data_IF_534321395170
#
_entry.id   IF_534321395170
#
_cell.length_a   1.000
_cell.length_b   1.000
_cell.length_c   1.000
_cell.angle_alpha   90.00
_cell.angle_beta   90.00
_cell.angle_gamma   90.00
#
_symmetry.space_group_name_H-M   'P 1'
#
loop_
_entity.id
_entity.type
_entity.pdbx_description
1 polymer ?
#
# COMPACT_ATOMS: atom_id res chain seq x y z
N UNK A 1 98.29 8.08 10.93
CA UNK A 1 97.59 9.00 10.76
C UNK A 1 96.64 7.91 10.15
N UNK A 2 95.65 7.50 10.40
CA UNK A 2 94.31 8.77 10.91
C UNK A 2 93.68 8.06 9.96
N UNK A 3 92.56 7.36 9.48
CA UNK A 3 91.37 7.02 10.90
C UNK A 3 89.66 7.49 9.68
N UNK A 4 89.20 6.33 8.83
CA UNK A 4 88.07 7.59 8.37
C UNK A 4 87.71 5.84 7.71
N UNK A 5 86.91 5.30 7.84
CA UNK A 5 85.78 4.45 7.96
C UNK A 5 85.37 3.74 9.23
N UNK A 6 83.67 4.76 9.47
CA UNK A 6 83.02 4.55 10.39
C UNK A 6 81.80 5.21 10.52
N UNK A 7 81.20 5.49 9.51
CA UNK A 7 80.09 6.76 8.96
C UNK A 7 79.31 5.80 8.10
N UNK A 8 79.26 5.46 7.12
CA UNK A 8 78.58 4.44 6.08
C UNK A 8 77.60 3.43 6.84
N UNK A 9 77.37 2.84 8.01
CA UNK A 9 76.54 2.30 8.21
C UNK A 9 75.34 3.03 8.73
N UNK A 10 75.39 4.07 9.35
CA UNK A 10 74.40 4.99 9.83
C UNK A 10 73.43 5.18 9.00
N UNK A 11 74.20 5.41 7.94
CA UNK A 11 73.36 6.44 7.06
C UNK A 11 72.08 5.43 6.41
N UNK A 12 73.05 4.09 6.18
CA UNK A 12 71.61 2.75 5.73
C UNK A 12 70.74 2.44 6.21
N UNK A 13 70.72 2.67 8.24
CA UNK A 13 69.95 2.12 9.02
C UNK A 13 68.56 3.64 9.10
N UNK A 14 69.24 4.40 8.52
CA UNK A 14 68.10 5.31 9.27
C UNK A 14 67.18 5.84 7.84
N UNK A 15 67.70 5.45 6.45
CA UNK A 15 67.12 5.28 5.48
C UNK A 15 65.54 4.28 5.53
N UNK A 16 66.07 3.05 6.07
CA UNK A 16 65.30 1.48 6.38
C UNK A 16 64.48 1.73 7.53
N UNK A 17 64.37 2.68 8.50
CA UNK A 17 63.61 3.30 9.04
C UNK A 17 62.49 4.30 8.70
N UNK A 18 62.97 4.99 7.66
CA UNK A 18 62.16 6.32 7.28
C UNK A 18 61.32 5.36 6.38
N UNK A 19 61.71 4.41 5.58
CA UNK A 19 60.88 3.64 4.65
C UNK A 19 59.79 3.01 5.16
N UNK A 20 60.29 2.11 6.28
CA UNK A 20 59.25 1.21 7.33
C UNK A 20 58.17 2.16 8.36
N UNK A 21 58.56 3.34 8.60
CA UNK A 21 57.67 4.57 9.08
C UNK A 21 56.48 4.74 7.98
N UNK A 22 57.06 5.12 6.33
CA UNK A 22 56.06 5.96 5.67
C UNK A 22 55.36 4.76 5.20
N UNK A 23 55.75 3.51 5.06
CA UNK A 23 55.06 2.08 4.65
C UNK A 23 53.94 2.04 5.85
N UNK A 24 54.15 2.35 7.39
CA UNK A 24 53.46 2.26 8.62
C UNK A 24 52.26 2.82 8.34
N UNK A 25 52.91 4.50 8.04
CA UNK A 25 51.76 5.75 7.64
C UNK A 25 50.85 5.34 6.85
N UNK A 26 51.26 4.93 5.52
CA UNK A 26 50.93 4.66 4.39
C UNK A 26 49.70 3.87 5.14
N UNK A 27 50.04 2.46 5.53
CA UNK A 27 49.18 1.19 5.86
C UNK A 27 48.17 1.53 7.29
N UNK A 28 48.49 2.40 7.85
CA UNK A 28 47.66 3.01 9.06
C UNK A 28 46.76 4.19 8.29
N UNK A 29 47.12 4.70 6.98
CA UNK A 29 46.23 6.09 6.44
C UNK A 29 45.10 5.20 5.71
N UNK A 30 45.54 4.11 4.91
CA UNK A 30 44.55 2.97 3.89
C UNK A 30 43.81 2.67 5.27
N UNK A 31 43.94 1.58 6.32
CA UNK A 31 43.42 1.00 7.52
C UNK A 31 42.31 2.14 7.65
N UNK A 32 42.12 3.04 8.43
CA UNK A 32 41.46 4.21 8.44
C UNK A 32 40.05 4.78 7.06
N UNK A 33 40.37 4.66 5.94
CA UNK A 33 40.14 4.95 4.73
C UNK A 33 39.20 3.34 4.14
N UNK A 34 39.69 2.76 5.09
CA UNK A 34 38.75 0.65 4.92
C UNK A 34 37.72 0.87 6.19
N UNK A 35 38.25 1.47 6.87
CA UNK A 35 37.20 1.52 8.32
C UNK A 35 35.99 2.21 7.84
N UNK A 36 36.27 3.78 7.49
CA UNK A 36 35.17 4.78 6.74
C UNK A 36 34.91 4.54 6.30
N UNK A 37 34.60 3.80 5.17
CA UNK A 37 33.94 2.81 3.80
C UNK A 37 33.60 2.34 4.50
N UNK A 38 33.64 1.08 5.72
CA UNK A 38 32.98 0.53 6.03
C UNK A 38 31.96 0.77 7.17
N UNK A 39 32.00 1.69 7.81
CA UNK A 39 31.35 2.55 8.62
C UNK A 39 29.97 3.09 7.78
N UNK A 40 30.80 3.83 6.42
CA UNK A 40 30.08 4.57 5.55
C UNK A 40 28.78 3.36 4.76
N UNK A 41 29.62 2.76 4.57
CA UNK A 41 28.40 0.98 3.83
C UNK A 41 27.50 0.72 5.25
N UNK A 42 28.09 0.35 6.33
CA UNK A 42 26.89 -0.33 6.99
C UNK A 42 25.83 1.17 7.41
N UNK A 43 26.08 2.35 7.32
CA UNK A 43 24.89 3.51 7.49
C UNK A 43 23.86 3.48 6.13
N UNK A 44 24.50 3.27 5.44
CA UNK A 44 24.09 3.06 4.04
C UNK A 44 23.31 2.04 4.03
N UNK A 45 23.79 0.97 4.27
CA UNK A 45 22.74 -0.24 4.41
C UNK A 45 21.71 -0.61 5.62
N UNK A 46 21.80 0.25 6.11
CA UNK A 46 20.41 0.55 7.18
C UNK A 46 19.62 1.21 7.09
N UNK A 47 19.83 2.22 6.27
CA UNK A 47 18.66 3.60 6.28
C UNK A 47 18.50 2.65 4.31
N UNK A 48 18.67 2.03 3.15
CA UNK A 48 18.42 1.55 2.45
C UNK A 48 17.48 0.45 3.35
N UNK A 49 17.93 -0.57 3.76
CA UNK A 49 17.10 -1.18 4.44
C UNK A 49 15.73 -0.96 4.99
N UNK A 50 15.84 -0.15 5.91
CA UNK A 50 14.92 0.40 6.50
C UNK A 50 13.80 1.20 5.54
N UNK A 51 13.99 1.82 4.54
CA UNK A 51 13.31 1.95 3.12
C UNK A 51 12.78 0.88 2.68
N UNK A 52 12.87 0.19 2.11
CA UNK A 52 12.85 -1.49 2.04
C UNK A 52 11.97 -1.83 3.03
N UNK A 53 11.99 -2.10 3.91
CA UNK A 53 11.12 -2.80 4.93
C UNK A 53 9.75 -1.85 4.91
N UNK A 54 9.74 -0.46 5.14
CA UNK A 54 8.88 0.01 4.98
C UNK A 54 8.27 -0.21 3.58
N UNK A 55 8.72 -0.14 2.85
CA UNK A 55 8.08 -0.39 1.38
C UNK A 55 7.49 -2.08 1.54
N UNK A 56 7.91 -2.52 2.34
CA UNK A 56 7.43 -4.27 1.99
C UNK A 56 6.40 -4.28 2.65
N UNK A 57 6.41 -3.29 4.09
CA UNK A 57 5.16 -3.46 4.95
C UNK A 57 4.26 -2.92 4.50
N UNK A 58 4.07 -1.99 3.68
CA UNK A 58 3.12 -0.94 2.81
C UNK A 58 2.64 -2.13 1.56
N UNK A 59 3.35 -2.72 0.78
CA UNK A 59 3.10 -3.77 -0.08
C UNK A 59 2.63 -4.47 0.29
N UNK A 60 2.48 -5.34 1.42
CA UNK A 60 2.01 -6.19 1.93
C UNK A 60 0.48 -6.11 2.18
N UNK A 61 0.40 -4.51 3.37
CA UNK A 61 -0.53 -4.40 3.74
C UNK A 61 -1.97 -3.78 2.42
N UNK A 62 -1.40 -3.73 1.37
CA UNK A 62 -2.08 -3.50 0.58
C UNK A 62 -3.14 -4.75 -0.51
N UNK A 63 -1.89 -5.68 -0.12
CA UNK A 63 -2.47 -6.91 -0.74
C UNK A 63 -3.77 -7.50 0.16
N UNK A 64 -3.13 -7.73 1.53
CA UNK A 64 -3.72 -8.28 2.44
C UNK A 64 -5.94 -7.22 2.15
N UNK A 65 -5.59 -5.93 2.30
CA UNK A 65 -6.80 -5.13 1.84
C UNK A 65 -7.20 -5.30 0.46
N UNK A 66 -6.66 -5.61 -0.68
CA UNK A 66 -7.12 -5.97 -1.63
C UNK A 66 -8.15 -7.38 -1.84
N UNK A 67 -7.26 -8.16 -1.02
CA UNK A 67 -7.30 -9.91 -0.64
C UNK A 67 -8.97 -9.59 0.01
N UNK A 68 -9.04 -8.76 1.07
CA UNK A 68 -10.17 -8.69 1.47
C UNK A 68 -11.48 -8.03 0.92
N UNK A 69 -10.89 -6.93 -0.02
CA UNK A 69 -12.37 -6.39 -0.77
C UNK A 69 -12.56 -7.46 -2.06
N UNK A 70 -11.73 -8.23 -2.46
CA UNK A 70 -12.11 -9.72 -3.28
C UNK A 70 -12.65 -10.43 -2.21
N UNK A 71 -12.61 -10.80 -1.67
CA UNK A 71 -13.97 -11.77 -0.89
C UNK A 71 -14.99 -11.10 -0.51
N UNK A 72 -14.90 -9.90 0.00
CA UNK A 72 -16.15 -9.23 0.43
C UNK A 72 -16.99 -9.59 -1.18
N UNK A 73 -16.07 -9.08 -2.30
CA UNK A 73 -16.72 -8.67 -3.92
C UNK A 73 -17.69 -10.44 -4.46
N UNK A 74 -17.02 -11.55 -3.92
CA UNK A 74 -16.97 -12.35 -4.76
C UNK A 74 -18.41 -12.63 -3.88
N UNK A 75 -19.01 -12.56 -3.28
CA UNK A 75 -20.37 -12.78 -2.40
C UNK A 75 -21.79 -12.32 -3.22
N UNK A 76 -21.25 -11.06 -4.06
CA UNK A 76 -22.47 -10.54 -5.04
C UNK A 76 -21.82 -10.83 -6.17
N UNK A 77 -21.25 -12.03 -6.64
CA UNK A 77 -20.93 -12.84 -8.11
C UNK A 77 -21.20 -14.53 -7.66
N UNK A 78 -21.20 -15.25 -6.55
CA UNK A 78 -21.17 -15.98 -6.60
C UNK A 78 -22.84 -16.54 -6.91
N UNK A 79 -22.56 -18.22 -7.64
CA UNK A 79 -23.63 -18.68 -8.25
C UNK A 79 -25.26 -18.68 -7.69
N UNK A 80 -24.94 -18.95 -6.29
CA UNK A 80 -26.31 -19.11 -5.22
C UNK A 80 -26.85 -17.43 -5.10
N UNK A 81 -26.68 -16.72 -5.73
CA UNK A 81 -26.79 -15.38 -5.03
C UNK A 81 -27.77 -14.50 -6.30
N UNK A 82 -28.59 -13.76 -5.96
CA UNK A 82 -29.77 -13.41 -7.43
C UNK A 82 -28.68 -12.31 -8.10
N UNK A 83 -28.63 -12.71 -9.47
CA UNK A 83 -27.46 -11.57 -10.04
C UNK A 83 -28.12 -10.36 -10.23
N UNK A 84 -27.22 -9.27 -9.21
CA UNK A 84 -27.38 -8.01 -9.00
C UNK A 84 -27.74 -7.38 -10.66
N UNK A 85 -28.64 -6.20 -10.04
CA UNK A 85 -29.00 -5.49 -11.19
C UNK A 85 -28.82 -4.12 -11.10
N UNK A 86 -29.21 -3.02 -12.23
CA UNK A 86 -29.54 -1.85 -11.74
C UNK A 86 -28.50 -1.08 -10.96
N UNK A 87 -28.72 -0.23 -9.71
CA UNK A 87 -28.16 0.46 -9.01
C UNK A 87 -26.48 -0.58 -8.20
N UNK A 88 -27.00 -1.63 -8.07
CA UNK A 88 -26.16 -2.63 -7.34
C UNK A 88 -25.60 -2.98 -7.98
N UNK A 89 -25.62 -3.48 -9.54
CA UNK A 89 -24.65 -3.89 -10.57
C UNK A 89 -24.02 -2.46 -11.04
N UNK A 90 -24.31 -1.39 -10.91
CA UNK A 90 -23.63 -0.56 -10.95
C UNK A 90 -22.08 -0.48 -10.05
N UNK A 91 -22.63 -0.29 -9.00
CA UNK A 91 -21.67 -0.25 -7.46
C UNK A 91 -20.77 -1.67 -7.20
N UNK A 92 -21.28 -2.81 -7.76
CA UNK A 92 -20.44 -4.09 -8.19
C UNK A 92 -19.31 -3.59 -9.06
N UNK A 93 -19.60 -3.75 -10.33
CA UNK A 93 -18.70 -3.29 -11.69
C UNK A 93 -17.72 -2.08 -10.90
N UNK A 94 -18.36 -1.18 -10.30
CA UNK A 94 -17.02 -0.28 -10.00
C UNK A 94 -16.46 -0.59 -8.88
N UNK A 95 -16.79 -1.20 -7.89
CA UNK A 95 -16.41 -1.93 -6.62
C UNK A 95 -14.48 -2.65 -7.44
N UNK A 96 -15.36 -3.66 -8.28
CA UNK A 96 -14.43 -4.49 -9.09
C UNK A 96 -13.25 -3.66 -9.78
N UNK A 97 -13.70 -2.71 -10.53
CA UNK A 97 -12.90 -2.07 -11.18
C UNK A 97 -11.80 -0.94 -10.44
N UNK A 98 -12.10 -0.77 -9.42
CA UNK A 98 -11.07 -0.22 -8.31
C UNK A 98 -9.93 -1.56 -8.00
N UNK A 99 -10.98 -2.56 -7.65
CA UNK A 99 -9.92 -3.92 -7.55
C UNK A 99 -8.88 -4.12 -8.28
N UNK A 100 -9.18 -3.92 -9.59
CA UNK A 100 -8.30 -5.09 -10.65
C UNK A 100 -7.11 -3.54 -10.76
N UNK A 101 -7.28 -1.95 -10.77
CA UNK A 101 -6.38 -1.05 -10.37
C UNK A 101 -5.90 -1.31 -9.63
N UNK A 102 -6.32 -1.89 -8.06
CA UNK A 102 -5.28 -1.64 -6.99
C UNK A 102 -4.84 -3.09 -7.37
N UNK A 103 -4.84 -4.17 -7.73
CA UNK A 103 -3.94 -5.77 -7.92
C UNK A 103 -2.84 -4.91 -9.03
N UNK A 104 -3.49 -4.34 -10.28
CA UNK A 104 -1.85 -4.20 -11.33
C UNK A 104 -1.07 -3.26 -10.75
N UNK A 105 -1.67 -2.28 -9.91
CA UNK A 105 -0.45 -1.24 -9.55
C UNK A 105 0.39 -1.84 -8.29
N UNK A 106 -0.45 -2.43 -7.60
CA UNK A 106 -0.12 -3.32 -6.56
C UNK A 106 1.33 -4.32 -7.34
N UNK A 107 0.98 -4.94 -8.46
CA UNK A 107 1.73 -5.71 -8.87
C UNK A 107 3.61 -5.04 -9.67
N UNK A 108 2.97 -3.56 -10.17
CA UNK A 108 4.18 -2.53 -10.52
C UNK A 108 5.22 -2.62 -8.84
N UNK A 109 4.38 -2.25 -7.76
CA UNK A 109 5.31 -2.20 -6.39
C UNK A 109 5.92 -3.12 -6.03
N UNK A 110 5.46 -4.47 -6.67
CA UNK A 110 6.01 -6.02 -5.81
C UNK A 110 7.29 -6.08 -6.62
N UNK A 111 7.34 -5.50 -7.79
CA UNK A 111 8.50 -5.65 -8.88
C UNK A 111 9.76 -4.56 -8.37
N UNK A 112 9.16 -3.78 -8.61
CA UNK A 112 9.88 -2.24 -7.87
C UNK A 112 10.44 -2.87 -6.60
N UNK A 113 10.03 -3.41 -5.17
CA UNK A 113 10.23 -4.13 -4.37
C UNK A 113 11.49 -5.00 -4.39
N UNK A 114 11.17 -6.34 -5.17
CA UNK A 114 12.17 -7.47 -5.74
C UNK A 114 13.47 -6.61 -6.33
N UNK A 115 13.32 -5.21 -6.86
CA UNK A 115 14.57 -4.64 -7.38
C UNK A 115 15.40 -3.90 -6.43
N UNK A 116 14.88 -3.90 -5.75
CA UNK A 116 15.34 -2.89 -4.61
C UNK A 116 16.22 -4.07 -3.28
N UNK A 117 15.48 -4.87 -2.69
CA UNK A 117 15.88 -6.27 -2.32
C UNK A 117 17.07 -6.52 -3.12
N UNK A 118 17.09 -6.92 -4.39
CA UNK A 118 18.45 -7.21 -5.03
C UNK A 118 19.66 -6.47 -5.14
N UNK A 119 18.89 -4.96 -5.16
CA UNK A 119 20.12 -3.98 -5.16
C UNK A 119 20.87 -4.00 -3.53
N UNK A 120 19.97 -4.26 -2.57
CA UNK A 120 20.49 -4.28 -1.38
C UNK A 120 21.41 -5.38 -0.90
N UNK A 121 21.10 -6.63 -1.89
CA UNK A 121 21.54 -7.83 -1.59
C UNK A 121 23.17 -8.09 -2.55
N UNK A 122 22.98 -7.06 -3.04
CA UNK A 122 24.31 -6.74 -3.85
C UNK A 122 25.39 -6.29 -3.20
N UNK A 123 26.55 -6.31 -2.69
CA UNK A 123 28.12 -6.68 -1.68
C UNK A 123 28.99 -5.87 -2.87
N UNK A 124 28.72 -4.26 -3.18
CA UNK A 124 29.62 -3.67 -4.18
C UNK A 124 30.60 -2.89 -2.68
N UNK A 125 31.90 -4.04 -3.23
CA UNK A 125 33.43 -3.45 -2.33
C UNK A 125 33.86 -2.20 -1.94
N UNK A 126 33.16 -0.93 -2.95
CA UNK A 126 33.64 0.18 -2.96
C UNK A 126 32.45 1.37 -3.12
N UNK A 127 31.36 0.68 -3.68
CA UNK A 127 30.65 1.88 -3.31
C UNK A 127 28.69 1.97 -2.87
N UNK A 128 28.61 3.07 -2.41
CA UNK A 128 27.16 2.92 -1.61
C UNK A 128 26.50 3.33 -2.32
N UNK A 129 26.21 3.85 -3.92
CA UNK A 129 25.63 3.98 -4.67
C UNK A 129 24.31 3.23 -4.88
N UNK A 130 24.52 1.79 -4.82
CA UNK A 130 23.20 0.77 -4.48
C UNK A 130 22.41 0.50 -3.61
N UNK A 131 22.61 1.38 -2.37
CA UNK A 131 22.15 1.55 -0.95
C UNK A 131 21.27 2.87 -1.45
N UNK A 132 21.75 3.39 -1.80
CA UNK A 132 21.34 5.08 -2.10
C UNK A 132 20.36 5.10 -3.39
N UNK A 133 20.38 4.53 -4.12
CA UNK A 133 19.23 3.69 -4.83
C UNK A 133 18.02 3.16 -4.85
N UNK A 134 18.90 2.35 -3.84
CA UNK A 134 17.32 1.42 -3.09
C UNK A 134 16.76 2.13 -2.25
N UNK A 135 17.20 3.01 -1.69
CA UNK A 135 16.67 4.35 -0.83
C UNK A 135 15.31 4.80 -1.44
N UNK A 136 16.23 5.47 -2.79
CA UNK A 136 15.27 6.72 -3.29
C UNK A 136 14.45 6.05 -3.98
N UNK A 137 14.44 4.72 -4.53
CA UNK A 137 13.57 4.05 -5.24
C UNK A 137 12.05 3.16 -4.30
N UNK A 138 12.49 2.73 -2.90
CA UNK A 138 11.63 2.69 -2.16
C UNK A 138 11.09 3.96 -1.59
N UNK A 139 11.54 4.91 -1.39
CA UNK A 139 10.93 6.48 -0.96
C UNK A 139 10.29 6.79 -2.06
N UNK A 140 10.31 6.61 -3.10
CA UNK A 140 9.18 6.76 -4.00
C UNK A 140 7.98 6.01 -4.39
N UNK A 141 8.46 4.63 -4.67
CA UNK A 141 7.28 3.71 -4.85
C UNK A 141 6.71 3.24 -3.10
N UNK A 142 7.05 3.96 -1.86
CA UNK A 142 5.73 4.35 -0.93
C UNK A 142 5.01 5.07 -1.36
N UNK A 143 5.36 6.57 -1.93
CA UNK A 143 4.18 7.31 -1.88
C UNK A 143 2.96 6.88 -3.32
N UNK A 144 4.00 6.07 -4.47
CA UNK A 144 2.78 5.63 -5.03
C UNK A 144 1.58 4.28 -4.17
N UNK A 145 2.80 3.50 -3.40
CA UNK A 145 1.83 2.64 -2.56
C UNK A 145 0.25 3.93 -1.78
N UNK A 146 1.28 4.67 -1.31
CA UNK A 146 0.19 6.02 -0.33
C UNK A 146 -0.87 6.17 -1.35
N UNK A 147 -0.73 6.60 -2.07
CA UNK A 147 -1.45 6.74 -3.54
C UNK A 147 -2.39 5.92 -3.63
N UNK A 148 -2.26 4.90 -3.03
CA UNK A 148 -3.03 3.79 -3.78
C UNK A 148 -4.12 3.86 -1.92
N UNK A 149 -4.02 4.28 -1.05
CA UNK A 149 -4.85 4.04 -0.05
C UNK A 149 -6.42 4.59 -0.18
N UNK A 150 -6.16 6.27 -0.64
CA UNK A 150 -7.90 6.00 -0.82
C UNK A 150 -8.35 5.48 -2.01
N UNK A 151 -7.83 4.31 -2.88
CA UNK A 151 -8.54 3.86 -3.49
C UNK A 151 -9.25 2.64 -3.46
N UNK A 152 -8.63 2.40 -2.13
CA UNK A 152 -9.11 1.00 -1.30
C UNK A 152 -9.77 1.31 -0.52
N UNK A 153 -9.92 2.41 -0.18
CA UNK A 153 -10.93 3.04 0.61
C UNK A 153 -12.54 3.65 0.21
N UNK A 154 -12.13 3.50 -0.83
CA UNK A 154 -13.26 3.84 -2.32
C UNK A 154 -14.21 2.85 -2.21
N UNK A 155 -13.32 1.93 -3.16
CA UNK A 155 -13.69 -0.15 -3.11
C UNK A 155 -14.49 -0.59 -1.60
N UNK A 156 -13.91 -0.02 -0.51
CA UNK A 156 -14.39 -0.70 0.66
C UNK A 156 -15.87 0.58 1.48
N UNK A 157 -15.92 1.42 0.92
CA UNK A 157 -16.84 2.20 0.97
C UNK A 157 -18.27 1.66 0.14
N UNK A 158 -17.64 1.35 -0.76
CA UNK A 158 -18.85 1.20 -1.95
C UNK A 158 -19.14 -0.14 -1.40
N UNK A 159 -18.64 -1.39 -1.01
CA UNK A 159 -18.26 -2.20 -0.49
C UNK A 159 -19.76 -2.65 0.63
N UNK A 160 -19.17 -1.22 1.34
CA UNK A 160 -20.11 -1.27 2.73
C UNK A 160 -21.56 -0.70 2.61
N UNK A 161 -22.00 0.14 1.40
CA UNK A 161 -22.83 0.30 0.84
C UNK A 161 -23.86 -0.84 0.45
N UNK A 162 -22.88 -1.44 -0.20
CA UNK A 162 -23.81 -2.93 -1.10
C UNK A 162 -24.14 -3.38 0.29
N UNK A 163 -23.35 -3.97 1.24
CA UNK A 163 -23.71 -4.87 2.15
C UNK A 163 -25.04 -4.13 2.99
N UNK A 164 -24.44 -3.21 3.45
CA UNK A 164 -25.89 -2.20 3.86
C UNK A 164 -26.91 -1.85 3.53
N UNK A 165 -27.26 -1.92 2.26
CA UNK A 165 -28.70 -1.78 1.24
C UNK A 165 -29.61 -2.51 1.49
N UNK A 166 -29.30 -4.20 2.11
CA UNK A 166 -30.87 -4.67 2.22
C UNK A 166 -31.22 -4.25 3.32
N UNK A 167 -30.62 -4.38 4.48
CA UNK A 167 -31.35 -3.65 6.00
C UNK A 167 -31.44 -2.42 5.68
N UNK A 168 -31.00 -1.33 5.01
CA UNK A 168 -31.47 -0.24 4.81
C UNK A 168 -32.88 -0.08 4.33
N UNK A 169 -33.06 -0.78 3.24
CA UNK A 169 -34.36 -1.13 2.07
C UNK A 169 -35.65 -1.89 3.31
N UNK A 170 -35.32 -2.65 3.59
CA UNK A 170 -36.23 -3.58 4.90
C UNK A 170 -36.50 -2.34 5.83
N UNK A 171 -35.77 -1.79 6.33
CA UNK A 171 -36.22 -0.76 7.49
C UNK A 171 -37.25 0.47 6.87
N UNK A 172 -36.66 0.94 5.59
CA UNK A 172 -37.76 1.65 4.78
C UNK A 172 -39.17 1.19 4.42
N UNK A 173 -39.22 -0.16 3.88
CA UNK A 173 -40.40 -0.59 3.65
C UNK A 173 -41.15 -1.03 5.01
N UNK A 174 -40.16 -1.16 6.13
CA UNK A 174 -41.35 -1.28 7.09
C UNK A 174 -41.69 0.03 7.79
N UNK A 175 -41.27 0.83 7.95
CA UNK A 175 -41.70 2.53 8.00
C UNK A 175 -42.96 2.85 7.01
N UNK A 176 -42.59 2.36 5.97
CA UNK A 176 -43.87 2.92 4.71
C UNK A 176 -45.18 2.11 5.20
N UNK A 177 -44.91 0.77 5.49
CA UNK A 177 -45.80 -0.47 5.91
C UNK A 177 -46.72 0.32 6.87
N UNK A 178 -46.07 0.81 8.11
CA UNK A 178 -46.42 1.73 9.10
C UNK A 178 -47.33 3.11 8.57
N UNK A 179 -46.58 3.98 7.86
CA UNK A 179 -47.74 4.73 7.70
C UNK A 179 -49.00 4.57 6.61
N UNK A 180 -48.86 3.67 6.46
CA UNK A 180 -49.94 3.02 5.36
C UNK A 180 -51.10 2.85 6.15
N UNK A 181 -50.65 1.61 7.31
CA UNK A 181 -51.53 1.20 8.05
C UNK A 181 -51.77 2.32 9.61
N UNK A 182 -51.59 3.78 9.46
CA UNK A 182 -51.98 4.62 10.33
C UNK A 182 -52.57 5.61 9.86
N UNK A 183 -53.93 6.18 10.86
CA UNK A 183 -54.90 6.48 10.58
C UNK A 183 -54.68 7.68 9.89
N UNK A 184 -55.80 7.82 8.92
CA UNK A 184 -55.19 8.86 7.82
C UNK A 184 -55.41 10.44 7.84
N UNK A 185 -55.12 10.30 9.60
CA UNK A 185 -55.56 12.10 9.92
C UNK A 185 -54.42 12.97 9.81
N UNK A 186 -53.64 13.03 9.10
CA UNK A 186 -51.98 13.76 9.56
C UNK A 186 -51.34 14.13 8.92
N UNK A 187 -51.16 13.38 7.84
CA UNK A 187 -49.94 13.42 6.87
C UNK A 187 -50.51 13.46 5.61
N UNK A 188 -50.34 14.56 4.35
CA UNK A 188 -51.26 14.54 3.66
C UNK A 188 -50.18 13.60 2.50
N UNK A 189 -49.49 12.37 2.91
CA UNK A 189 -48.52 11.74 1.95
C UNK A 189 -49.52 10.51 1.98
N UNK A 190 -50.07 9.84 0.96
CA UNK A 190 -50.64 9.01 0.64
C UNK A 190 -49.66 8.11 0.12
N UNK A 191 -49.01 7.29 0.44
CA UNK A 191 -48.28 6.10 -0.21
C UNK A 191 -48.75 5.51 -0.60
N UNK A 192 -48.53 5.10 -2.06
CA UNK A 192 -49.32 4.20 -2.63
C UNK A 192 -49.18 2.64 -2.51
N UNK A 193 -49.95 1.79 -2.48
CA UNK A 193 -49.96 0.26 -1.98
C UNK A 193 -49.07 -0.65 -3.31
N UNK A 194 -49.28 -0.05 -4.44
CA UNK A 194 -48.44 -0.78 -5.72
C UNK A 194 -47.13 -0.41 -5.38
N UNK A 195 -47.07 0.81 -5.14
CA UNK A 195 -45.57 1.15 -5.13
C UNK A 195 -44.63 0.38 -4.46
N UNK A 196 -44.98 0.44 -3.15
CA UNK A 196 -44.65 -0.63 -1.41
C UNK A 196 -44.52 -1.60 -2.27
N UNK A 197 -45.05 -2.62 -3.18
CA UNK A 197 -45.00 -3.92 -3.51
C UNK A 197 -44.17 -3.57 -4.89
N UNK A 198 -43.72 -2.94 -5.41
CA UNK A 198 -42.60 -2.66 -6.19
C UNK A 198 -41.65 -2.34 -5.99
N UNK A 199 -41.42 -2.22 -4.53
CA UNK A 199 -39.77 -1.85 -4.18
C UNK A 199 -39.57 -3.12 -3.39
N UNK A 200 -40.44 -3.99 -2.69
CA UNK A 200 -40.27 -5.37 -2.33
C UNK A 200 -39.76 -6.26 -3.69
N UNK A 201 -40.73 -6.24 -4.32
CA UNK A 201 -40.06 -7.11 -5.61
C UNK A 201 -38.12 -6.64 -5.99
N UNK A 202 -38.28 -5.62 -6.10
CA UNK A 202 -36.66 -4.90 -6.81
C UNK A 202 -36.00 -4.97 -5.27
N UNK A 203 -36.13 -5.23 -4.21
CA UNK A 203 -35.41 -5.74 -3.16
C UNK A 203 -34.34 -6.39 -3.38
N UNK A 204 -34.82 -7.78 -4.10
CA UNK A 204 -33.74 -8.86 -4.02
C UNK A 204 -32.82 -8.55 -5.31
N UNK A 205 -33.08 -8.04 -6.90
CA UNK A 205 -32.55 -7.71 -6.99
C UNK A 205 -31.68 -6.44 -7.43
N UNK A 206 -32.19 -5.66 -6.64
CA UNK A 206 -31.40 -4.21 -6.51
C UNK A 206 -31.42 -3.84 -5.36
N UNK A 207 -31.00 -4.18 -4.20
CA UNK A 207 -31.53 -3.64 -2.88
C UNK A 207 -30.69 -2.43 -3.07
N UNK A 208 -30.14 -1.29 -3.50
CA UNK A 208 -29.28 -0.31 -3.50
C UNK A 208 -30.12 0.58 -4.33
N UNK A 209 -30.85 0.54 -5.58
CA UNK A 209 -32.03 1.30 -6.11
C UNK A 209 -33.29 1.11 -5.19
N UNK A 210 -33.54 0.19 -4.27
CA UNK A 210 -34.97 0.07 -3.78
C UNK A 210 -34.65 0.65 -2.27
N UNK A 211 -33.28 0.51 -1.37
CA UNK A 211 -32.93 1.79 -0.68
C UNK A 211 -33.28 3.50 -0.77
N UNK A 212 -32.65 3.42 -2.34
CA UNK A 212 -32.62 4.96 -2.77
C UNK A 212 -33.76 5.45 -3.06
N UNK A 213 -34.69 4.41 -3.94
CA UNK A 213 -36.25 4.95 -4.08
C UNK A 213 -37.25 4.81 -2.98
N UNK A 214 -36.89 3.91 -2.02
CA UNK A 214 -37.60 3.84 -0.56
C UNK A 214 -37.30 5.53 0.31
N UNK A 215 -36.36 6.29 0.40
CA UNK A 215 -35.64 7.07 1.03
C UNK A 215 -36.44 8.56 0.34
N UNK A 216 -36.08 8.15 -1.03
CA UNK A 216 -36.90 9.13 -1.66
C UNK A 216 -38.24 9.74 -1.34
N UNK A 217 -39.20 8.40 -1.24
CA UNK A 217 -40.45 8.62 -0.92
C UNK A 217 -40.82 8.53 0.51
N UNK A 218 -39.70 8.48 1.42
CA UNK A 218 -40.31 8.91 2.70
C UNK A 218 -39.62 10.50 2.65
N UNK A 219 -39.09 11.33 1.94
CA UNK A 219 -38.93 12.62 1.83
C UNK A 219 -37.39 12.83 2.50
N UNK A 220 -36.81 11.72 2.69
CA UNK A 220 -34.90 11.74 3.15
C UNK A 220 -34.27 12.36 2.20
N UNK A 221 -34.26 12.17 0.82
CA UNK A 221 -33.36 12.73 -0.23
C UNK A 221 -32.69 13.97 -0.14
#
# INVERSE_FOLDING_TARGET
MGGATGLAPLALSWLAWLTVVVVALGAAGIGTIVLMVRVLQAAGRRDGGEAVDRLRRRVLGLLERSERIRTRLERFTDDDAPTPSGRTAELVERARTRLDTLLGRWAELQLTLQRCEAQLSERPLVSRLPYLQARETAERAIEQADALLPIAAEAESLLDQLENAPARALACLERMRTELGAPVRATGASIDPERLRALEAQLRPDPVGAAEEAERLLGRG
#
